data_IF_578160648456
#
_entry.id   IF_578160648456
#
_cell.length_a   1.000
_cell.length_b   1.000
_cell.length_c   1.000
_cell.angle_alpha   90.00
_cell.angle_beta   90.00
_cell.angle_gamma   90.00
#
_symmetry.space_group_name_H-M   'P 1'
#
loop_
_entity.id
_entity.type
_entity.pdbx_description
1 polymer ?
#
# COMPACT_ATOMS: atom_id res chain seq x y z
N UNK A 1 4.71 7.67 25.90
CA UNK A 1 3.42 8.09 25.32
C UNK A 1 3.61 9.38 24.17
N UNK A 2 4.06 8.89 22.89
CA UNK A 2 4.04 9.68 22.31
C UNK A 2 3.21 10.33 21.29
N UNK A 3 2.40 11.11 22.07
CA UNK A 3 1.43 12.05 21.43
C UNK A 3 1.67 12.72 20.81
N UNK A 4 1.19 12.80 19.15
CA UNK A 4 1.30 14.46 18.06
C UNK A 4 0.35 14.89 18.92
N UNK A 5 0.15 16.01 19.68
CA UNK A 5 -0.81 16.98 20.00
C UNK A 5 -1.32 17.61 18.99
N UNK A 6 -1.97 18.23 18.26
CA UNK A 6 -2.43 19.53 17.39
C UNK A 6 -2.15 20.50 18.21
N UNK A 7 -1.64 21.72 17.29
CA UNK A 7 -1.33 23.05 18.57
C UNK A 7 -2.32 23.89 19.37
N UNK A 8 -2.30 23.75 19.94
CA UNK A 8 -2.85 24.68 20.98
C UNK A 8 -2.47 25.91 21.29
N UNK A 9 -3.52 27.06 21.99
CA UNK A 9 -2.92 28.02 22.30
C UNK A 9 -2.19 27.69 23.65
N UNK A 10 -1.67 28.26 24.46
CA UNK A 10 -0.39 27.92 25.57
C UNK A 10 -1.54 28.68 26.58
N UNK A 11 -2.35 29.96 26.63
CA UNK A 11 -3.00 30.39 27.87
C UNK A 11 -4.40 29.77 27.90
N UNK A 12 -5.00 28.75 26.78
CA UNK A 12 -6.32 28.52 26.95
C UNK A 12 -6.18 26.71 27.18
N UNK A 13 -5.48 26.29 26.66
CA UNK A 13 -5.60 24.92 26.62
C UNK A 13 -6.10 24.39 25.12
N UNK A 14 -6.96 25.03 24.96
CA UNK A 14 -7.59 24.75 23.00
C UNK A 14 -7.00 24.72 22.30
N UNK A 15 -7.66 23.59 21.07
CA UNK A 15 -6.54 24.05 19.80
C UNK A 15 -7.02 25.11 19.20
N UNK A 16 -5.83 25.46 18.59
CA UNK A 16 -5.54 26.80 17.73
C UNK A 16 -6.57 26.81 16.29
N UNK A 17 -6.65 25.84 15.79
CA UNK A 17 -8.03 25.48 14.70
C UNK A 17 -8.49 24.86 15.12
N UNK A 18 -10.05 25.16 15.64
CA UNK A 18 -11.34 24.24 15.94
C UNK A 18 -11.74 23.92 13.83
N UNK A 19 -10.97 23.14 13.35
CA UNK A 19 -11.33 22.23 11.96
C UNK A 19 -12.55 21.50 12.42
N UNK A 20 -13.13 21.81 12.36
CA UNK A 20 -14.73 20.98 12.52
C UNK A 20 -14.61 20.38 11.39
N UNK A 21 -14.25 20.58 9.97
CA UNK A 21 -14.36 19.92 8.70
C UNK A 21 -13.35 18.31 8.87
N UNK A 22 -14.41 17.29 9.64
CA UNK A 22 -14.38 15.88 9.65
C UNK A 22 -13.98 15.13 8.45
N UNK A 23 -12.78 15.54 7.60
CA UNK A 23 -12.24 14.76 6.37
C UNK A 23 -12.47 13.35 6.84
N UNK A 24 -12.84 12.26 5.89
CA UNK A 24 -13.44 11.48 6.43
C UNK A 24 -12.34 10.38 6.07
N UNK A 25 -11.79 9.88 6.92
CA UNK A 25 -10.23 8.88 6.37
C UNK A 25 -10.55 7.63 7.02
N UNK A 26 -9.19 6.72 6.15
CA UNK A 26 -9.42 5.15 6.35
C UNK A 26 -9.78 4.76 7.53
N UNK A 27 -9.73 5.15 8.47
CA UNK A 27 -9.87 4.77 10.29
C UNK A 27 -11.72 5.07 10.50
N UNK A 28 -12.43 5.54 9.44
CA UNK A 28 -13.98 6.12 9.70
C UNK A 28 -14.32 4.54 9.04
N UNK A 29 -13.71 4.29 7.80
CA UNK A 29 -14.33 2.78 6.78
C UNK A 29 -14.04 1.77 7.75
N UNK A 30 -12.64 1.39 8.32
CA UNK A 30 -12.49 0.23 8.91
C UNK A 30 -13.44 -0.11 10.30
N UNK A 31 -13.55 1.25 10.68
CA UNK A 31 -14.11 2.07 11.91
C UNK A 31 -16.17 1.17 11.66
N UNK A 32 -16.60 1.83 11.04
CA UNK A 32 -17.87 1.55 10.48
C UNK A 32 -17.66 -0.18 9.92
N UNK A 33 -16.90 -0.49 9.15
CA UNK A 33 -17.21 -1.76 9.15
C UNK A 33 -17.21 -3.09 10.28
N UNK A 34 -16.27 -2.64 11.12
CA UNK A 34 -16.35 -3.64 12.50
C UNK A 34 -17.54 -3.27 13.48
N UNK A 35 -17.64 -1.93 13.20
CA UNK A 35 -19.38 -1.80 14.03
C UNK A 35 -20.57 -2.61 13.45
N UNK A 36 -20.31 -2.14 12.13
CA UNK A 36 -21.61 -3.48 11.01
C UNK A 36 -21.69 -5.00 11.67
N UNK A 37 -20.26 -5.43 11.32
CA UNK A 37 -19.96 -6.78 11.68
C UNK A 37 -21.03 -7.13 13.26
N UNK A 38 -20.33 -6.14 14.61
CA UNK A 38 -20.64 -6.59 15.55
C UNK A 38 -22.14 -6.65 15.82
N UNK A 39 -22.56 -5.54 14.81
CA UNK A 39 -24.05 -4.92 15.03
C UNK A 39 -24.87 -6.39 14.53
N UNK A 40 -24.16 -7.31 13.30
CA UNK A 40 -24.55 -8.93 13.15
C UNK A 40 -24.63 -9.54 13.51
N UNK A 41 -24.09 -9.42 14.98
CA UNK A 41 -23.73 -10.62 16.13
C UNK A 41 -22.52 -11.49 15.32
N UNK A 42 -21.63 -10.95 14.46
CA UNK A 42 -19.98 -11.17 14.28
C UNK A 42 -19.44 -11.27 15.38
N UNK A 43 -18.18 -12.12 15.45
CA UNK A 43 -17.71 -12.31 16.26
C UNK A 43 -16.26 -11.72 16.04
N UNK A 44 -15.97 -10.53 16.75
CA UNK A 44 -14.38 -9.87 15.88
C UNK A 44 -13.27 -9.32 17.05
N UNK A 45 -12.16 -9.82 16.92
CA UNK A 45 -11.15 -9.01 17.95
C UNK A 45 -10.36 -8.16 17.31
N UNK A 46 -10.65 -6.91 17.49
CA UNK A 46 -9.57 -5.61 17.21
C UNK A 46 -8.16 -5.52 18.56
N UNK A 47 -7.04 -5.85 17.49
CA UNK A 47 -6.14 -5.81 18.79
C UNK A 47 -5.14 -4.35 18.10
N UNK A 48 -4.19 -4.10 19.54
CA UNK A 48 -3.66 -2.60 19.01
C UNK A 48 -2.36 -2.91 19.88
N UNK A 49 -1.58 -2.19 19.41
CA UNK A 49 -0.38 -1.68 20.16
C UNK A 49 0.12 -0.59 20.83
N UNK A 50 -0.71 0.22 21.89
CA UNK A 50 -0.82 1.37 22.36
C UNK A 50 -0.68 2.34 21.51
N UNK A 51 -1.33 2.14 20.39
CA UNK A 51 -1.69 3.34 19.16
C UNK A 51 -2.74 3.52 19.47
N UNK A 52 -3.84 3.61 19.88
CA UNK A 52 -4.99 3.16 19.82
C UNK A 52 -5.99 4.65 18.89
N UNK A 53 -5.27 5.64 19.11
CA UNK A 53 -5.13 7.21 18.35
C UNK A 53 -5.26 7.43 17.24
N UNK A 54 -3.94 6.41 16.71
CA UNK A 54 -3.94 6.46 15.33
C UNK A 54 -4.74 6.05 14.19
N UNK A 55 -5.50 5.09 15.13
CA UNK A 55 -6.17 4.25 14.46
C UNK A 55 -7.63 4.98 15.02
N UNK A 56 -8.08 5.74 15.49
CA UNK A 56 -9.12 6.04 16.17
C UNK A 56 -10.28 5.21 16.97
N UNK A 57 -9.14 3.85 17.10
CA UNK A 57 -10.14 2.86 18.25
C UNK A 57 -10.44 3.33 19.97
N UNK A 58 -10.15 5.02 20.10
CA UNK A 58 -10.22 5.06 21.53
C UNK A 58 -11.68 4.89 22.08
N UNK A 59 -12.58 4.87 21.04
CA UNK A 59 -14.07 5.19 21.10
C UNK A 59 -14.91 4.25 21.45
N UNK A 60 -14.00 2.95 20.01
CA UNK A 60 -14.68 1.29 20.42
C UNK A 60 -13.96 0.62 21.05
N UNK A 61 -12.87 0.88 21.54
CA UNK A 61 -12.57 0.26 22.66
C UNK A 61 -13.49 0.88 23.84
N UNK A 62 -14.22 1.66 23.97
CA UNK A 62 -14.78 1.71 25.26
C UNK A 62 -16.59 1.22 25.04
N UNK A 63 -16.79 1.29 23.83
CA UNK A 63 -18.16 0.88 23.31
C UNK A 63 -17.92 -0.94 23.38
N UNK A 64 -17.07 -1.49 22.99
CA UNK A 64 -16.92 -2.67 23.11
C UNK A 64 -15.58 -3.36 23.79
N UNK A 65 -15.33 -3.28 24.92
CA UNK A 65 -14.48 -3.70 25.72
C UNK A 65 -13.95 -5.53 25.93
N UNK A 66 -15.11 -6.04 25.17
CA UNK A 66 -14.55 -7.13 25.20
C UNK A 66 -14.22 -7.53 23.94
N UNK A 67 -14.45 -7.15 22.73
CA UNK A 67 -14.21 -7.06 20.95
C UNK A 67 -13.12 -6.26 20.86
N UNK A 68 -11.93 -5.57 21.86
CA UNK A 68 -10.89 -5.18 21.69
C UNK A 68 -9.33 -5.17 22.98
N UNK A 69 -8.60 -5.51 22.23
CA UNK A 69 -7.21 -5.63 23.25
C UNK A 69 -6.26 -4.79 22.72
N UNK A 70 -5.89 -4.38 23.53
CA UNK A 70 -4.45 -3.89 23.73
C UNK A 70 -3.35 -4.19 24.80
N UNK A 71 -2.55 -4.45 23.47
CA UNK A 71 -1.23 -5.61 23.94
C UNK A 71 -0.16 -4.76 24.74
N UNK A 72 0.04 -2.93 24.61
CA UNK A 72 1.00 -2.34 25.51
C UNK A 72 1.72 -2.46 24.19
N UNK A 73 3.33 -1.63 24.35
CA UNK A 73 4.23 -1.56 23.14
C UNK A 73 4.62 -2.61 23.14
N UNK A 74 4.12 -3.67 22.35
CA UNK A 74 4.50 -5.28 22.46
C UNK A 74 4.07 -5.64 20.90
N UNK A 75 4.66 -5.04 19.87
CA UNK A 75 4.01 -5.85 18.42
C UNK A 75 4.24 -6.77 18.37
N UNK A 76 4.75 -7.79 18.64
CA UNK A 76 5.13 -9.52 18.77
C UNK A 76 4.42 -9.86 19.14
N UNK A 77 4.28 -9.55 20.72
CA UNK A 77 2.63 -10.04 20.98
C UNK A 77 1.49 -9.65 20.81
N UNK A 78 1.16 -8.61 19.55
CA UNK A 78 0.00 -8.58 19.20
C UNK A 78 -0.30 -9.66 17.62
N UNK A 79 0.91 -9.71 16.99
CA UNK A 79 0.89 -10.21 16.28
C UNK A 79 0.35 -11.84 16.40
N UNK A 80 1.40 -12.53 16.96
CA UNK A 80 1.18 -13.85 17.68
C UNK A 80 -0.48 -13.89 18.63
N UNK A 81 -1.02 -13.30 19.53
CA UNK A 81 -2.30 -13.23 20.10
C UNK A 81 -2.97 -13.45 18.54
N UNK A 82 -3.20 -12.26 17.58
CA UNK A 82 -3.82 -12.43 16.86
C UNK A 82 -3.69 -13.51 15.95
N UNK A 83 -3.04 -14.44 15.57
CA UNK A 83 -2.49 -15.40 15.18
C UNK A 83 -3.40 -16.30 16.19
N UNK A 84 -3.33 -16.68 17.08
CA UNK A 84 -3.61 -17.23 18.26
C UNK A 84 -5.10 -16.91 18.23
N UNK A 85 -5.85 -16.06 18.16
CA UNK A 85 -7.36 -15.95 18.07
C UNK A 85 -7.75 -16.28 16.76
N UNK A 86 -7.57 -16.21 15.89
CA UNK A 86 -7.78 -16.64 14.50
C UNK A 86 -7.39 -18.37 14.08
N UNK A 87 -6.44 -18.74 14.63
CA UNK A 87 -6.66 -20.27 14.72
C UNK A 87 -7.63 -20.95 15.71
N UNK A 88 -7.99 -20.09 16.89
CA UNK A 88 -9.23 -20.17 17.28
C UNK A 88 -10.62 -19.91 16.80
N UNK A 89 -11.18 -19.80 15.58
CA UNK A 89 -11.89 -19.57 14.51
C UNK A 89 -12.84 -18.26 15.06
N UNK A 90 -11.58 -16.99 15.91
CA UNK A 90 -12.53 -15.63 15.80
C UNK A 90 -11.58 -14.97 14.82
N UNK A 91 -12.22 -13.41 14.20
CA UNK A 91 -12.02 -12.95 13.14
C UNK A 91 -10.48 -11.60 13.99
N UNK A 92 -9.96 -11.65 14.00
CA UNK A 92 -8.52 -11.09 14.24
C UNK A 92 -8.21 -10.05 13.31
N UNK A 93 -8.43 -8.96 13.51
CA UNK A 93 -7.84 -7.89 13.16
C UNK A 93 -6.89 -6.38 14.34
N UNK A 94 -5.62 -6.80 13.32
CA UNK A 94 -4.37 -6.13 13.79
C UNK A 94 -3.77 -4.53 13.72
N UNK A 95 -3.92 -3.81 14.19
CA UNK A 95 -3.55 -2.40 14.01
C UNK A 95 -2.31 -2.57 13.86
N UNK A 96 -1.46 -2.19 13.13
CA UNK A 96 -0.16 -1.63 13.08
C UNK A 96 0.68 -0.45 12.35
N UNK A 97 1.38 0.34 13.16
CA UNK A 97 2.21 1.38 12.01
C UNK A 97 3.41 0.39 11.37
N UNK A 98 3.31 1.02 10.20
CA UNK A 98 4.43 0.22 9.31
C UNK A 98 5.64 0.39 9.92
N UNK A 99 6.51 1.54 10.61
CA UNK A 99 7.86 2.26 11.17
C UNK A 99 7.69 0.79 12.74
N UNK A 100 6.63 0.24 12.99
CA UNK A 100 7.00 -0.07 14.47
C UNK A 100 6.34 -1.77 14.31
N UNK A 101 5.90 -2.50 12.97
CA UNK A 101 5.74 -3.55 12.07
C UNK A 101 7.01 -4.34 11.75
N UNK A 102 8.25 -3.52 12.10
CA UNK A 102 9.27 -4.28 11.54
C UNK A 102 10.18 -5.14 13.19
N UNK A 103 9.29 -5.14 14.38
CA UNK A 103 9.60 -5.55 15.43
C UNK A 103 8.99 -6.69 15.56
N UNK A 104 7.61 -6.79 14.69
CA UNK A 104 7.39 -8.55 14.96
C UNK A 104 7.66 -9.16 13.58
N UNK A 105 8.04 -9.31 12.38
CA UNK A 105 8.52 -9.85 11.45
C UNK A 105 8.83 -11.53 11.57
N UNK A 106 9.14 -11.73 12.85
CA UNK A 106 9.61 -12.83 12.55
C UNK A 106 7.97 -13.65 12.72
N UNK A 107 7.16 -12.97 13.84
CA UNK A 107 6.11 -13.37 14.37
C UNK A 107 4.99 -13.29 13.25
N UNK A 108 4.94 -12.31 11.66
CA UNK A 108 4.24 -12.38 10.70
C UNK A 108 4.83 -13.93 10.23
N UNK A 109 5.84 -14.15 10.03
CA UNK A 109 6.48 -15.26 9.08
C UNK A 109 6.29 -16.41 9.89
N UNK A 110 6.30 -17.07 11.24
CA UNK A 110 5.68 -17.97 11.99
C UNK A 110 4.51 -17.96 12.41
N UNK A 111 3.94 -16.92 13.33
CA UNK A 111 2.60 -17.19 14.04
C UNK A 111 1.47 -16.81 12.74
N UNK A 112 1.65 -15.63 11.97
CA UNK A 112 0.75 -15.82 10.64
C UNK A 112 0.93 -16.79 9.54
N UNK A 113 1.90 -16.38 9.07
CA UNK A 113 1.81 -16.86 7.27
C UNK A 113 2.43 -18.25 7.09
N UNK A 114 3.11 -19.21 7.86
CA UNK A 114 3.51 -20.59 8.12
C UNK A 114 2.13 -21.26 7.97
N UNK A 115 2.03 -20.74 9.67
CA UNK A 115 0.40 -21.43 10.06
C UNK A 115 -0.94 -21.43 8.85
N UNK A 116 -0.91 -20.09 7.99
CA UNK A 116 -1.92 -19.78 7.43
C UNK A 116 -3.25 -18.94 7.79
N UNK A 117 -2.91 -18.56 9.56
CA UNK A 117 -3.80 -18.06 10.12
C UNK A 117 -4.43 -17.02 9.13
N UNK A 118 -5.88 -16.99 9.59
CA UNK A 118 -6.41 -15.62 8.72
C UNK A 118 -6.80 -14.50 9.46
N UNK A 119 -5.91 -13.75 9.88
CA UNK A 119 -5.76 -12.49 10.85
C UNK A 119 -5.66 -11.86 9.33
N UNK A 120 -6.56 -10.17 10.24
CA UNK A 120 -5.81 -9.06 9.28
C UNK A 120 -5.42 -8.06 9.76
N UNK A 121 -4.14 -7.72 9.06
CA UNK A 121 -3.10 -6.63 9.37
C UNK A 121 -3.57 -5.66 8.78
N UNK A 122 -3.46 -4.63 9.68
CA UNK A 122 -4.23 -3.16 9.11
C UNK A 122 -2.82 -2.26 9.61
N UNK A 123 -2.10 -2.26 8.00
CA UNK A 123 -0.90 -1.34 8.43
C UNK A 123 -0.90 0.23 8.30
N UNK A 124 -0.49 1.39 8.95
CA UNK A 124 -0.87 2.60 8.49
C UNK A 124 0.56 3.59 8.15
N UNK A 125 0.33 4.33 7.94
CA UNK A 125 1.98 5.09 7.44
C UNK A 125 2.58 4.43 6.40
N UNK A 126 1.90 3.31 5.65
CA UNK A 126 3.26 2.48 4.42
C UNK A 126 3.41 3.66 3.37
N UNK A 127 4.23 4.47 3.35
CA UNK A 127 4.89 5.70 2.33
C UNK A 127 6.29 5.83 2.59
N UNK A 128 6.48 6.68 1.58
CA UNK A 128 8.02 7.47 1.54
C UNK A 128 7.99 8.67 2.91
N UNK A 129 9.01 8.89 3.30
CA UNK A 129 9.06 9.55 4.31
C UNK A 129 8.75 9.05 5.81
N UNK A 130 8.48 9.57 6.80
CA UNK A 130 7.71 9.95 8.04
C UNK A 130 7.60 11.18 8.83
N UNK A 131 6.97 10.63 10.21
CA UNK A 131 7.23 12.61 10.99
C UNK A 131 8.32 12.65 11.58
N UNK A 132 9.60 12.02 11.56
CA UNK A 132 10.60 12.23 12.16
C UNK A 132 11.40 11.30 11.66
N UNK A 133 13.03 10.90 11.83
CA UNK A 133 13.83 10.10 11.69
C UNK A 133 14.06 8.92 11.56
N UNK A 134 13.03 8.51 12.76
CA UNK A 134 12.40 7.33 13.81
C UNK A 134 11.31 6.49 13.40
N UNK A 135 10.55 7.22 12.66
CA UNK A 135 9.12 6.76 12.25
C UNK A 135 8.77 6.67 10.62
N UNK A 136 9.31 5.70 9.96
CA UNK A 136 9.63 5.78 8.02
C UNK A 136 8.96 4.59 8.22
N UNK A 137 7.95 4.88 7.23
CA UNK A 137 7.32 3.76 6.51
C UNK A 137 7.78 3.12 5.11
N UNK A 138 9.18 3.86 5.01
CA UNK A 138 9.35 3.43 3.44
C UNK A 138 10.20 2.27 3.04
N UNK A 139 10.07 1.10 4.22
CA UNK A 139 10.80 0.01 4.49
C UNK A 139 9.29 -1.10 3.78
N UNK A 140 8.14 -0.61 4.35
CA UNK A 140 7.58 -1.88 4.88
C UNK A 140 6.87 -2.37 3.38
N UNK A 141 7.16 -2.31 2.70
CA UNK A 141 6.38 -3.16 1.33
C UNK A 141 7.81 -3.86 1.25
N UNK A 142 8.80 -3.87 1.09
CA UNK A 142 9.94 -4.40 0.63
C UNK A 142 9.77 -5.46 1.88
N UNK A 143 9.81 -5.53 3.01
CA UNK A 143 9.47 -6.05 4.35
C UNK A 143 8.34 -7.48 4.15
N UNK A 144 6.77 -6.76 3.80
CA UNK A 144 5.90 -7.72 3.61
C UNK A 144 5.48 -8.37 2.26
N UNK A 145 5.88 -7.79 1.81
CA UNK A 145 6.07 -8.97 0.12
C UNK A 145 6.36 -9.78 -0.09
N UNK A 146 7.87 -9.76 1.24
CA UNK A 146 8.68 -11.47 1.10
C UNK A 146 8.14 -12.00 1.43
N UNK A 147 6.91 -12.13 2.29
CA UNK A 147 6.75 -13.03 3.56
C UNK A 147 5.55 -14.14 2.38
N UNK A 148 6.04 -15.56 2.24
CA UNK A 148 5.35 -16.73 1.74
C UNK A 148 3.45 -16.42 2.60
N UNK A 149 2.68 -16.73 2.03
CA UNK A 149 1.41 -17.62 1.82
C UNK A 149 0.45 -15.78 2.65
N UNK A 150 0.92 -14.59 2.56
CA UNK A 150 0.44 -13.95 2.37
C UNK A 150 -0.59 -13.10 1.25
N UNK A 151 -1.66 -12.58 1.52
CA UNK A 151 -2.00 -11.15 0.30
C UNK A 151 -1.89 -10.57 1.13
N UNK A 152 -1.16 -9.16 0.09
CA UNK A 152 -0.27 -8.42 0.58
C UNK A 152 -1.12 -7.26 0.02
N UNK A 153 -2.04 -6.24 0.19
CA UNK A 153 -2.70 -5.11 -0.55
C UNK A 153 -2.57 -4.06 -0.36
N UNK A 154 -2.68 -2.75 -1.17
CA UNK A 154 -2.57 -1.18 -0.90
C UNK A 154 -3.94 -0.66 -1.61
N UNK A 155 -4.73 -0.14 -0.81
CA UNK A 155 -5.86 0.25 -0.99
C UNK A 155 -5.83 2.01 -1.65
N UNK A 156 -6.71 1.55 -2.31
CA UNK A 156 -6.48 3.54 -2.94
C UNK A 156 -7.67 4.09 -3.02
N UNK A 157 -8.48 3.77 -2.45
CA UNK A 157 -9.71 4.19 -2.41
C UNK A 157 -10.42 4.09 -0.94
N UNK A 158 -11.55 4.50 -0.32
CA UNK A 158 -12.43 3.85 0.52
C UNK A 158 -12.53 2.89 -0.13
N UNK A 159 -13.28 2.82 -1.24
CA UNK A 159 -14.23 1.42 -1.59
C UNK A 159 -13.62 0.43 -1.64
N UNK A 160 -12.23 1.29 -2.08
CA UNK A 160 -11.32 -0.62 -2.43
C UNK A 160 -10.58 -1.00 -0.52
N UNK A 161 -10.87 -0.08 0.21
CA UNK A 161 -10.41 -0.60 1.28
C UNK A 161 -11.69 -1.42 2.09
N UNK A 162 -12.88 -0.51 1.83
CA UNK A 162 -14.23 -1.39 2.16
C UNK A 162 -14.29 -2.72 1.71
N UNK A 163 -13.88 -2.87 0.60
CA UNK A 163 -13.75 -4.49 -0.79
C UNK A 163 -12.95 -5.43 -0.47
N UNK A 164 -11.55 -4.94 0.18
CA UNK A 164 -10.58 -5.42 0.97
C UNK A 164 -10.68 -6.12 2.19
N UNK A 165 -11.44 -5.14 2.88
CA UNK A 165 -11.89 -5.57 4.66
C UNK A 165 -12.48 -6.66 4.38
N UNK A 166 -13.59 -6.31 3.54
CA UNK A 166 -15.19 -7.48 3.30
C UNK A 166 -14.43 -8.87 3.01
N UNK A 167 -13.65 -9.00 1.96
CA UNK A 167 -13.19 -10.18 1.68
C UNK A 167 -12.39 -10.76 2.37
N UNK A 168 -11.39 -10.41 2.89
CA UNK A 168 -10.52 -10.93 3.83
C UNK A 168 -11.39 -11.07 5.17
N UNK A 169 -12.14 -10.55 5.31
CA UNK A 169 -12.98 -11.45 6.85
C UNK A 169 -13.49 -12.35 6.20
N UNK A 170 -14.43 -12.29 5.03
CA UNK A 170 -14.90 -13.30 4.58
C UNK A 170 -13.90 -14.85 4.53
N UNK A 171 -12.89 -14.94 3.80
CA UNK A 171 -11.61 -15.46 4.05
C UNK A 171 -11.49 -16.66 4.88
N UNK A 172 -10.70 -17.79 4.88
CA UNK A 172 -10.30 -18.21 5.69
C UNK A 172 -8.62 -19.53 5.37
N UNK A 173 -7.99 -18.60 4.44
CA UNK A 173 -7.21 -19.36 3.79
C UNK A 173 -5.74 -18.64 4.29
N UNK A 174 -5.95 -17.42 4.42
CA UNK A 174 -4.55 -16.76 4.24
C UNK A 174 -4.61 -15.36 5.16
N UNK A 175 -3.49 -14.74 6.11
CA UNK A 175 -3.27 -13.85 6.52
C UNK A 175 -3.33 -12.68 5.32
N UNK A 176 -4.20 -11.61 5.59
CA UNK A 176 -4.21 -10.32 5.02
C UNK A 176 -3.61 -8.82 5.11
N UNK A 177 -2.40 -8.67 4.75
CA UNK A 177 -2.25 -7.70 4.94
C UNK A 177 -2.89 -5.89 4.36
N UNK A 178 -2.95 -5.26 4.59
CA UNK A 178 -4.00 -3.91 3.94
C UNK A 178 -3.03 -2.59 4.06
N UNK A 179 -2.41 -2.38 3.60
CA UNK A 179 -1.48 -1.15 3.93
C UNK A 179 -2.82 0.03 3.25
N UNK A 180 -2.44 1.27 4.37
CA UNK A 180 -3.04 2.65 4.28
C UNK A 180 -2.21 3.61 4.06
N UNK A 181 -2.09 4.65 3.50
CA UNK A 181 -1.13 6.05 3.28
C UNK A 181 -2.08 6.50 4.05
N UNK A 182 -1.14 7.62 4.50
CA UNK A 182 -1.52 8.85 5.23
C UNK A 182 -2.19 9.85 4.75
N UNK A 183 -2.57 9.50 3.40
CA UNK A 183 -3.85 10.38 2.82
C UNK A 183 -5.03 9.65 2.51
N UNK A 184 -6.28 10.51 3.17
CA UNK A 184 -7.68 10.02 2.36
C UNK A 184 -7.48 9.96 0.70
N UNK A 185 -7.91 9.20 0.63
CA UNK A 185 -7.95 9.25 -1.35
C UNK A 185 -9.68 9.62 -1.67
N UNK A 186 -9.79 10.10 -2.69
CA UNK A 186 -10.95 10.29 -3.59
C UNK A 186 -11.68 9.10 -3.53
N UNK A 187 -13.44 9.52 -3.69
CA UNK A 187 -13.93 8.29 -3.65
C UNK A 187 -13.88 7.94 -4.58
N UNK A 188 -14.17 6.18 -5.04
CA UNK A 188 -13.66 5.74 -6.32
C UNK A 188 -14.60 4.69 -6.60
N UNK A 189 -15.45 4.43 -7.48
CA UNK A 189 -16.02 2.87 -7.31
C UNK A 189 -15.20 1.81 -7.69
N UNK A 190 -15.06 0.64 -6.31
CA UNK A 190 -14.54 -0.36 -6.68
C UNK A 190 -15.24 -1.43 -7.85
N UNK A 191 -14.06 -1.93 -8.48
CA UNK A 191 -14.50 -3.34 -9.82
C UNK A 191 -14.12 -4.50 -9.10
N UNK A 192 -13.02 -4.46 -8.32
CA UNK A 192 -12.36 -5.62 -7.87
C UNK A 192 -13.37 -6.27 -6.42
N UNK A 193 -13.34 -7.43 -6.49
CA UNK A 193 -14.50 -7.54 -4.98
C UNK A 193 -14.12 -8.62 -4.75
N UNK A 194 -13.22 -9.90 -4.91
CA UNK A 194 -12.24 -10.70 -4.55
C UNK A 194 -10.98 -10.45 -5.11
N UNK A 195 -10.37 -10.92 -4.09
CA UNK A 195 -8.47 -10.64 -3.97
C UNK A 195 -7.82 -12.24 -3.81
N UNK A 196 -8.91 -13.27 -4.20
CA UNK A 196 -8.06 -14.67 -3.55
C UNK A 196 -6.52 -14.97 -4.90
N UNK A 197 -6.55 -13.90 -6.11
CA UNK A 197 -5.98 -14.00 -7.29
C UNK A 197 -5.75 -13.06 -7.59
N UNK A 198 -4.44 -12.34 -7.47
CA UNK A 198 -3.77 -11.38 -8.95
C UNK A 198 -4.29 -10.88 -9.66
N UNK A 199 -4.63 -9.55 -9.57
CA UNK A 199 -5.91 -9.07 -10.26
C UNK A 199 -5.64 -7.64 -10.46
N UNK A 200 -5.12 -6.78 -12.03
CA UNK A 200 -5.06 -5.67 -11.85
C UNK A 200 -6.21 -5.08 -12.72
N UNK A 201 -6.93 -4.37 -12.02
CA UNK A 201 -7.59 -2.88 -12.99
C UNK A 201 -6.63 -2.00 -13.99
N UNK A 202 -7.40 -2.28 -15.27
CA UNK A 202 -6.47 -0.93 -16.31
C UNK A 202 -7.78 0.19 -15.82
N UNK A 203 -7.29 1.42 -15.19
CA UNK A 203 -8.31 2.55 -15.05
C UNK A 203 -8.26 3.45 -16.42
N UNK A 204 -7.28 3.04 -17.11
CA UNK A 204 -7.15 4.20 -18.34
C UNK A 204 -6.37 3.53 -19.29
N UNK A 205 -7.19 3.13 -20.79
CA UNK A 205 -6.45 2.24 -21.70
C UNK A 205 -5.57 3.40 -22.65
N UNK A 206 -4.73 2.97 -22.84
CA UNK A 206 -3.57 3.43 -23.83
C UNK A 206 -2.89 2.48 -24.53
N UNK A 207 -1.66 2.90 -25.31
CA UNK A 207 -0.74 1.77 -26.12
C UNK A 207 0.80 2.55 -25.24
N UNK A 208 1.43 1.65 -26.14
CA UNK A 208 2.86 1.76 -25.81
C UNK A 208 3.55 1.92 -24.15
N UNK A 209 3.13 2.57 -23.58
CA UNK A 209 3.41 2.70 -22.42
C UNK A 209 2.03 2.08 -21.03
N UNK A 210 2.76 1.45 -19.90
CA UNK A 210 1.96 1.10 -18.97
C UNK A 210 2.58 1.58 -17.85
N UNK A 211 1.55 2.74 -17.26
CA UNK A 211 2.18 3.06 -15.87
C UNK A 211 1.03 1.95 -14.65
N UNK A 212 1.82 1.94 -13.94
CA UNK A 212 0.97 0.52 -12.32
C UNK A 212 1.46 1.69 -11.28
N UNK A 213 0.28 2.14 -11.05
CA UNK A 213 0.29 3.28 -9.18
C UNK A 213 0.38 2.48 -8.26
N UNK A 214 1.06 1.43 -7.02
CA UNK A 214 0.29 1.03 -6.16
C UNK A 214 0.06 1.94 -5.08
N UNK A 215 -1.59 1.54 -4.55
CA UNK A 215 -2.22 2.47 -3.36
C UNK A 215 -2.38 3.24 -3.82
N UNK A 216 -1.98 4.36 -2.74
CA UNK A 216 -1.66 5.82 -2.94
C UNK A 216 -1.01 6.32 -4.52
N UNK A 217 0.13 5.66 -5.08
CA UNK A 217 0.18 5.88 -5.96
C UNK A 217 -0.14 5.97 -7.66
N UNK A 218 -1.58 5.44 -7.17
CA UNK A 218 -2.60 5.79 -8.50
C UNK A 218 -2.93 6.84 -9.28
N UNK A 219 -2.97 7.75 -8.13
CA UNK A 219 -3.53 8.70 -8.68
C UNK A 219 -1.99 9.96 -9.18
N UNK A 220 -1.07 9.26 -8.74
CA UNK A 220 0.13 10.01 -9.19
C UNK A 220 0.44 9.15 -10.38
N UNK A 221 -0.35 7.64 -10.91
CA UNK A 221 0.05 7.12 -12.09
C UNK A 221 -0.58 7.58 -12.91
N UNK A 222 -1.90 8.77 -12.79
CA UNK A 222 -2.75 9.35 -13.45
C UNK A 222 -2.17 10.54 -13.98
N UNK A 223 -1.87 11.60 -13.04
CA UNK A 223 -1.20 12.71 -13.17
C UNK A 223 0.53 12.17 -14.01
N UNK A 224 0.79 11.26 -14.24
CA UNK A 224 1.98 11.26 -14.83
C UNK A 224 1.48 11.07 -16.41
N UNK A 225 0.21 10.14 -16.15
CA UNK A 225 -0.40 9.92 -17.78
C UNK A 225 -0.88 11.07 -18.28
N UNK A 226 -1.17 12.07 -17.87
CA UNK A 226 -2.02 13.79 -18.21
C UNK A 226 -0.56 14.27 -18.40
N UNK A 227 0.56 14.77 -17.72
CA UNK A 227 1.41 14.93 -18.40
C UNK A 227 1.86 14.41 -19.65
N UNK A 228 2.08 13.29 -20.19
CA UNK A 228 2.52 12.46 -21.26
C UNK A 228 1.67 13.13 -22.38
N UNK A 229 0.38 12.98 -21.73
CA UNK A 229 -0.69 13.00 -23.37
C UNK A 229 -0.64 14.68 -23.39
N UNK A 230 -0.08 15.70 -22.79
CA UNK A 230 0.39 16.96 -23.39
C UNK A 230 1.72 16.85 -24.52
N UNK A 231 2.50 15.32 -24.71
CA UNK A 231 3.44 15.57 -25.18
C UNK A 231 2.85 14.63 -26.65
N UNK A 232 1.44 14.00 -26.53
CA UNK A 232 0.92 13.58 -27.25
C UNK A 232 0.92 11.85 -27.21
N UNK A 233 1.27 11.13 -26.17
CA UNK A 233 1.00 10.08 -25.71
C UNK A 233 -0.04 9.80 -25.11
N UNK A 234 -0.44 8.74 -25.31
CA UNK A 234 -1.83 7.67 -24.87
C UNK A 234 -1.49 6.75 -23.72
N UNK A 235 -0.75 6.91 -22.66
CA UNK A 235 -0.46 5.31 -21.80
C UNK A 235 -1.65 4.83 -21.17
N UNK A 236 -1.09 3.42 -20.61
CA UNK A 236 -2.28 3.01 -19.74
C UNK A 236 -1.89 3.10 -18.44
N UNK A 237 -3.04 3.53 -17.65
CA UNK A 237 -3.03 3.29 -16.02
C UNK A 237 -3.15 1.75 -15.55
N UNK A 238 -2.86 1.54 -14.69
CA UNK A 238 -3.11 0.37 -14.24
C UNK A 238 -3.11 0.22 -12.45
N UNK A 239 -3.85 0.43 -11.90
CA UNK A 239 -4.27 -0.18 -10.14
C UNK A 239 -4.03 -1.73 -10.51
N UNK A 240 -2.94 -1.97 -9.63
CA UNK A 240 -1.98 -3.44 -9.30
C UNK A 240 -3.03 -3.79 -8.06
N UNK A 241 -3.08 -3.43 -7.07
CA UNK A 241 -3.39 -3.81 -5.55
C UNK A 241 -2.68 -4.42 -4.84
N UNK A 242 -2.32 -5.35 -5.11
CA UNK A 242 -1.27 -6.61 -4.94
C UNK A 242 0.08 -5.64 -4.58
N UNK A 243 0.87 -5.69 -3.62
CA UNK A 243 2.51 -5.50 -2.94
C UNK A 243 3.37 -6.90 -3.79
N UNK A 244 2.77 -7.90 -3.61
CA UNK A 244 3.81 -9.16 -3.02
C UNK A 244 3.44 -10.14 -4.52
N UNK A 245 2.34 -10.14 -5.06
CA UNK A 245 1.72 -11.12 -5.91
C UNK A 245 1.60 -10.15 -7.68
N UNK A 246 1.98 -10.68 -8.25
CA UNK A 246 1.64 -9.89 -9.62
C UNK A 246 0.81 -10.55 -10.72
N UNK A 247 -0.09 -10.19 -11.34
CA UNK A 247 -0.90 -11.24 -12.20
C UNK A 247 -0.16 -10.76 -13.83
N UNK A 248 0.45 -12.18 -14.03
CA UNK A 248 1.12 -12.36 -14.85
C UNK A 248 0.68 -12.04 -15.53
N UNK A 249 -0.70 -12.94 -16.16
CA UNK A 249 -1.59 -12.68 -17.17
C UNK A 249 -2.13 -11.31 -18.03
N UNK A 250 -2.23 -10.69 -16.85
CA UNK A 250 -2.51 -9.11 -16.97
C UNK A 250 -1.10 -8.38 -18.26
N UNK A 251 0.04 -8.53 -17.18
CA UNK A 251 1.27 -8.31 -17.46
C UNK A 251 1.69 -8.82 -19.20
N UNK A 252 1.38 -9.96 -19.34
CA UNK A 252 1.74 -10.66 -20.65
C UNK A 252 0.55 -9.91 -21.63
N UNK A 253 -0.92 -10.23 -21.29
CA UNK A 253 -1.32 -8.98 -22.50
C UNK A 253 -1.07 -7.83 -22.49
N UNK A 254 -0.25 -6.88 -21.62
CA UNK A 254 -0.15 -5.58 -21.84
C UNK A 254 1.17 -5.73 -22.66
N UNK A 255 2.04 -6.52 -22.08
CA UNK A 255 3.26 -6.61 -22.95
C UNK A 255 2.68 -6.70 -24.36
N UNK A 256 2.46 -7.17 -25.11
CA UNK A 256 1.62 -6.90 -26.05
C UNK A 256 1.49 -6.18 -27.32
N UNK A 257 1.39 -4.87 -26.18
CA UNK A 257 0.95 -3.36 -27.05
C UNK A 257 1.68 -2.62 -26.43
N UNK A 258 2.58 -3.02 -25.25
CA UNK A 258 3.14 -1.59 -24.60
C UNK A 258 4.86 -2.28 -24.56
N UNK A 259 5.50 -1.48 -25.02
CA UNK A 259 6.91 -1.79 -25.12
C UNK A 259 7.75 -1.24 -23.75
N UNK A 260 6.97 -0.84 -22.68
CA UNK A 260 7.66 0.18 -21.73
C UNK A 260 6.66 -0.05 -20.64
N UNK A 261 7.03 -0.41 -19.52
CA UNK A 261 6.47 -0.76 -18.22
C UNK A 261 6.94 0.83 -17.09
N UNK A 262 5.78 1.33 -16.36
CA UNK A 262 6.71 2.19 -15.63
C UNK A 262 5.62 1.72 -13.80
N UNK A 263 6.62 1.62 -13.41
CA UNK A 263 5.93 1.26 -11.52
C UNK A 263 6.04 2.50 -10.82
N UNK A 264 5.04 2.59 -9.65
CA UNK A 264 5.31 3.91 -8.65
C UNK A 264 4.82 3.36 -7.60
N UNK A 265 5.79 3.36 -6.79
CA UNK A 265 5.28 2.72 -5.09
C UNK A 265 5.69 3.71 -4.09
N UNK A 266 5.11 3.61 -2.66
CA UNK A 266 5.18 4.88 -1.61
C UNK A 266 6.04 3.83 -0.64
N UNK A 267 7.06 3.70 -1.43
CA UNK A 267 8.43 2.91 -0.29
C UNK A 267 9.74 2.59 -1.17
N UNK A 268 10.42 1.93 -0.48
CA UNK A 268 11.77 1.34 -1.20
C UNK A 268 11.75 0.64 -2.36
N UNK A 269 12.14 1.02 -3.60
CA UNK A 269 12.40 0.42 -4.85
C UNK A 269 12.95 -1.03 -4.77
N UNK A 270 14.07 -1.00 -3.99
CA UNK A 270 14.51 -2.76 -3.66
C UNK A 270 13.95 -3.76 -2.77
N UNK A 271 13.79 -4.71 -3.41
CA UNK A 271 12.69 -5.13 -2.47
C UNK A 271 11.14 -5.33 -2.96
N UNK A 272 10.71 -4.01 -3.52
CA UNK A 272 9.43 -3.40 -3.51
C UNK A 272 8.69 -4.19 -4.47
N UNK A 273 7.26 -3.61 -4.97
CA UNK A 273 6.56 -4.64 -6.22
C UNK A 273 6.87 -3.70 -7.39
N UNK A 274 7.76 -2.76 -7.20
CA UNK A 274 7.95 -2.13 -9.08
C UNK A 274 9.46 -3.46 -8.83
N UNK A 275 10.73 -3.64 -8.20
CA UNK A 275 11.60 -4.88 -8.57
C UNK A 275 11.05 -6.00 -9.33
N UNK A 276 10.25 -6.42 -8.70
CA UNK A 276 8.88 -7.74 -9.06
C UNK A 276 8.38 -7.47 -10.36
N UNK A 277 8.14 -6.44 -11.11
CA UNK A 277 7.65 -6.11 -12.14
C UNK A 277 8.58 -6.37 -13.14
N UNK A 278 9.74 -5.47 -12.97
CA UNK A 278 10.79 -5.23 -13.79
C UNK A 278 11.80 -6.81 -14.01
N UNK A 279 11.81 -7.20 -12.79
CA UNK A 279 12.22 -8.53 -13.21
C UNK A 279 11.60 -9.72 -13.68
N UNK A 280 10.49 -9.32 -13.55
CA UNK A 280 9.04 -10.61 -14.74
C UNK A 280 9.57 -10.16 -15.99
N UNK A 281 9.06 -8.66 -16.14
CA UNK A 281 9.05 -7.93 -17.33
C UNK A 281 10.64 -8.28 -18.02
N UNK A 282 11.76 -8.42 -17.51
CA UNK A 282 13.07 -8.74 -17.90
C UNK A 282 13.52 -10.00 -18.64
N UNK A 283 12.55 -10.94 -18.05
CA UNK A 283 12.52 -12.52 -18.98
C UNK A 283 11.90 -12.16 -20.16
N UNK A 284 11.07 -10.98 -20.67
CA UNK A 284 10.44 -10.92 -22.08
C UNK A 284 11.43 -9.71 -23.00
N UNK A 285 12.69 -9.20 -21.98
CA UNK A 285 13.47 -8.29 -22.99
C UNK A 285 12.40 -6.70 -22.80
N UNK A 286 11.93 -6.60 -21.42
CA UNK A 286 10.37 -5.48 -21.82
C UNK A 286 11.50 -4.59 -20.77
N UNK A 287 11.21 -3.09 -21.54
CA UNK A 287 12.23 -2.24 -19.97
C UNK A 287 10.92 -1.47 -19.14
N UNK A 288 11.62 -1.46 -17.84
CA UNK A 288 10.86 -1.20 -16.57
C UNK A 288 11.53 0.08 -16.12
N UNK A 289 10.95 1.18 -15.81
CA UNK A 289 11.15 2.06 -15.20
C UNK A 289 10.77 2.27 -13.79
N UNK A 290 11.22 1.99 -12.82
CA UNK A 290 11.14 1.52 -11.10
C UNK A 290 10.98 3.53 -10.23
N UNK A 291 10.07 3.91 -10.13
CA UNK A 291 10.04 5.18 -9.08
C UNK A 291 9.63 4.18 -7.67
N UNK A 292 10.61 4.97 -6.97
CA UNK A 292 10.01 4.73 -5.05
C UNK A 292 11.17 5.17 -4.23
N UNK A 293 11.18 5.06 -3.22
CA UNK A 293 12.88 5.72 -2.63
C UNK A 293 13.90 4.76 -2.65
N UNK A 294 15.04 5.69 -2.52
CA UNK A 294 16.22 4.59 -2.51
C UNK A 294 16.37 4.24 -1.26
N UNK A 295 17.05 3.10 -1.16
CA UNK A 295 17.36 2.56 0.40
C UNK A 295 18.51 2.92 0.92
N UNK A 296 17.93 4.25 1.69
CA UNK A 296 18.71 4.80 2.88
C UNK A 296 17.32 5.37 4.13
N UNK A 297 17.88 5.59 5.16
CA UNK A 297 17.36 6.54 5.97
C UNK A 297 17.35 7.94 5.65
N UNK A 298 16.02 8.15 5.72
CA UNK A 298 15.08 9.41 5.39
C UNK A 298 15.47 10.48 6.32
N UNK A 299 16.26 11.95 6.00
CA UNK A 299 15.79 13.04 6.85
C UNK A 299 14.56 13.60 6.95
N UNK A 300 14.43 14.11 7.97
CA UNK A 300 12.71 14.63 8.34
C UNK A 300 12.77 15.82 6.90
N UNK A 301 12.60 16.01 6.44
CA UNK A 301 12.47 16.67 5.05
C UNK A 301 10.65 17.06 4.74
N UNK A 302 10.45 17.47 3.96
CA UNK A 302 9.07 17.69 3.04
C UNK A 302 9.07 16.69 2.62
N UNK A 303 7.70 16.08 2.55
CA UNK A 303 7.51 14.97 1.54
C UNK A 303 7.49 15.25 -0.01
N UNK A 304 7.48 16.64 -0.08
CA UNK A 304 7.58 16.73 -1.69
C UNK A 304 9.18 17.28 -2.06
N UNK A 305 9.86 17.40 -0.92
CA UNK A 305 11.59 17.23 -1.45
C UNK A 305 11.98 15.93 -1.69
N UNK A 306 11.22 15.27 -1.20
CA UNK A 306 11.74 13.49 -1.21
C UNK A 306 11.14 13.24 -2.26
N UNK A 307 10.17 13.74 -2.78
CA UNK A 307 9.35 13.05 -4.13
C UNK A 307 10.22 13.88 -5.54
N UNK A 308 10.96 15.54 -4.72
CA UNK A 308 11.68 15.62 -6.07
C UNK A 308 12.92 14.91 -6.12
N UNK A 309 13.37 14.57 -4.83
CA UNK A 309 14.82 13.25 -4.81
C UNK A 309 15.08 12.22 -5.24
N UNK A 310 13.58 11.67 -5.38
CA UNK A 310 13.44 10.40 -6.01
C UNK A 310 12.75 10.62 -7.29
N UNK A 311 12.55 11.50 -7.93
CA UNK A 311 11.90 11.54 -9.27
C UNK A 311 10.62 10.93 -9.38
N UNK A 312 9.74 11.30 -7.99
CA UNK A 312 8.83 10.87 -8.29
C UNK A 312 7.88 11.69 -8.53
N UNK A 313 7.43 13.04 -9.16
CA UNK A 313 6.89 14.02 -9.53
C UNK A 313 6.50 13.91 -10.89
N UNK A 314 5.47 14.12 -11.27
CA UNK A 314 4.34 13.62 -12.23
C UNK A 314 5.37 14.15 -13.66
N UNK A 315 5.61 15.30 -13.88
CA UNK A 315 6.60 16.23 -14.77
C UNK A 315 8.08 15.50 -15.04
N UNK A 316 8.53 15.27 -13.81
CA UNK A 316 9.92 14.38 -13.98
C UNK A 316 9.90 12.84 -14.56
N UNK A 317 8.79 12.26 -14.13
CA UNK A 317 8.77 10.94 -14.46
C UNK A 317 8.50 10.98 -16.15
N UNK A 318 7.51 12.35 -16.40
CA UNK A 318 7.12 11.93 -17.72
C UNK A 318 8.10 12.25 -19.06
N UNK A 319 9.41 13.24 -18.28
CA UNK A 319 10.43 13.45 -19.47
C UNK A 319 11.38 12.45 -19.14
N UNK A 320 11.40 11.42 -18.07
CA UNK A 320 12.29 9.96 -18.21
C UNK A 320 11.67 8.81 -18.89
N UNK A 321 10.26 9.46 -19.06
CA UNK A 321 9.62 8.07 -20.00
C UNK A 321 9.76 8.47 -21.11
N UNK A 322 9.04 9.92 -21.51
CA UNK A 322 10.44 10.18 -22.81
C UNK A 322 10.88 10.02 -23.61
N UNK A 323 12.43 10.46 -22.82
CA UNK A 323 13.48 10.13 -22.97
C UNK A 323 13.70 8.21 -23.17
N UNK A 324 13.32 7.42 -22.45
CA UNK A 324 13.09 6.06 -22.18
C UNK A 324 12.35 5.42 -23.97
N UNK A 325 11.77 6.09 -24.21
CA UNK A 325 11.00 5.66 -25.29
C UNK A 325 11.75 5.93 -26.69
N UNK A 326 12.40 6.96 -26.69
CA UNK A 326 13.16 7.34 -27.84
C UNK A 326 14.17 6.10 -27.73
N UNK A 327 15.18 5.84 -27.17
CA UNK A 327 16.18 4.71 -26.71
C UNK A 327 15.40 3.94 -27.30
N UNK A 328 14.57 3.23 -27.06
CA UNK A 328 13.99 1.81 -27.93
C UNK A 328 13.52 1.95 -28.82
N UNK A 329 13.88 2.85 -29.85
CA UNK A 329 13.98 2.97 -31.36
C UNK A 329 15.34 3.04 -31.86
N UNK A 330 16.60 2.93 -30.88
CA UNK A 330 17.86 2.77 -31.25
C UNK A 330 18.29 1.04 -32.33
N UNK A 331 19.03 0.85 -33.29
CA UNK A 331 19.53 -0.03 -33.93
C UNK A 331 18.91 -1.42 -33.42
N UNK A 332 18.15 -2.63 -33.48
CA UNK A 332 18.02 -3.90 -33.19
C UNK A 332 19.49 -4.05 -32.97
N UNK A 333 20.27 -4.14 -31.88
CA UNK A 333 22.05 -4.53 -32.05
C UNK A 333 22.19 -6.36 -31.98
N UNK A 334 20.96 -6.79 -31.63
CA UNK A 334 20.94 -8.21 -31.62
C UNK A 334 20.61 -8.97 -33.07
N UNK A 335 19.68 -8.49 -33.93
CA UNK A 335 19.78 -8.41 -35.39
C UNK A 335 21.00 -8.47 -36.03
N UNK A 336 21.88 -7.65 -35.70
CA UNK A 336 23.19 -7.76 -36.54
C UNK A 336 24.12 -8.77 -35.96
N UNK A 337 23.87 -9.41 -35.01
CA UNK A 337 24.45 -10.88 -34.66
C UNK A 337 24.51 -12.15 -35.27
N UNK A 338 23.04 -12.44 -36.09
CA UNK A 338 22.44 -13.42 -36.09
C UNK A 338 22.33 -13.26 -37.87
N UNK A 339 22.52 -12.30 -38.42
CA UNK A 339 22.15 -12.06 -40.07
C UNK A 339 23.75 -12.28 -40.82
N UNK A 340 24.78 -12.98 -40.35
CA UNK A 340 25.97 -13.63 -40.90
C UNK A 340 25.51 -14.92 -41.02
#
# INVERSE_FOLDING_TARGET
MHQVFAPFDIATGQPVNGSTNIVRSYNNVFLDFMEEKLAKGDNLIAINAAIPMFFGLSQFAKNHPKNYVDGGIAEQYTVTLGGAIAAAGTRAIIFQNATFLQRAYDQLNHDLALNKEPAIVIISNSQIGGTNDTHQGSFVYSQTSNIPNVIDLAATSEEDLFAMLNWAYNQHEHPVFIHLPEHTLENRPTKITDFSKPQYEVVKSGEKVAILGLGAMLEKAENVAEELEKSGFNPTVVNPFFANLLDVAALDKLSETHGLFVTIEDGTKDGGFGQKVATYLASKGIKTLVYGADTEFIDAVPKEELYNRYHIRPELMATDIIEATKESKGPNFFKKIFSK
#
